data_IF_852280167443
#
_entry.id   IF_852280167443
#
_cell.length_a   1.000
_cell.length_b   1.000
_cell.length_c   1.000
_cell.angle_alpha   90.00
_cell.angle_beta   90.00
_cell.angle_gamma   90.00
#
_symmetry.space_group_name_H-M   'P 1'
#
loop_
_entity.id
_entity.type
_entity.pdbx_description
1 polymer ?
#
# COMPACT_ATOMS: atom_id res chain seq x y z
N UNK A 1 7.95 15.59 -24.92
CA UNK A 1 7.93 14.33 -24.74
C UNK A 1 9.68 13.71 -24.45
N UNK A 2 9.57 13.98 -23.62
CA UNK A 2 11.15 13.58 -23.27
C UNK A 2 11.11 12.24 -22.49
N UNK A 3 11.99 11.18 -22.87
CA UNK A 3 12.03 10.06 -22.40
C UNK A 3 12.42 9.83 -21.21
N UNK A 4 12.84 11.13 -20.84
CA UNK A 4 12.89 10.61 -18.57
C UNK A 4 12.30 10.97 -17.62
N UNK A 5 10.95 11.80 -18.47
CA UNK A 5 10.17 11.45 -17.30
C UNK A 5 9.11 9.96 -16.47
N UNK A 6 9.36 9.07 -17.44
CA UNK A 6 8.96 7.74 -16.83
C UNK A 6 9.76 7.02 -16.01
N UNK A 7 10.93 7.51 -15.03
CA UNK A 7 11.80 6.62 -14.11
C UNK A 7 11.53 6.97 -12.97
N UNK A 8 10.48 7.86 -12.51
CA UNK A 8 10.27 8.01 -11.37
C UNK A 8 9.46 6.65 -10.66
N UNK A 9 8.60 5.79 -11.22
CA UNK A 9 8.08 5.01 -10.79
C UNK A 9 8.71 3.73 -10.31
N UNK A 10 9.51 3.28 -10.34
CA UNK A 10 10.33 1.91 -10.30
C UNK A 10 10.74 1.09 -8.66
N UNK A 11 11.34 2.18 -7.59
CA UNK A 11 11.50 1.58 -6.58
C UNK A 11 11.05 2.23 -5.00
N UNK A 12 11.26 3.51 -5.29
CA UNK A 12 10.19 4.56 -4.47
C UNK A 12 9.12 4.53 -4.08
N UNK A 13 8.11 4.41 -4.84
CA UNK A 13 7.01 4.44 -4.99
C UNK A 13 6.27 3.22 -4.16
N UNK A 14 6.84 2.36 -4.55
CA UNK A 14 6.62 0.60 -3.29
C UNK A 14 6.40 0.98 -1.97
N UNK A 15 7.59 1.74 -1.56
CA UNK A 15 7.41 1.84 -0.12
C UNK A 15 6.09 3.05 0.39
N UNK A 16 6.68 4.25 -0.29
CA UNK A 16 5.35 5.07 -0.49
C UNK A 16 4.07 4.88 0.11
N UNK A 17 3.68 3.92 -1.13
CA UNK A 17 2.18 3.69 -1.51
C UNK A 17 1.74 2.72 -0.21
N UNK A 18 2.37 1.46 0.06
CA UNK A 18 2.72 0.60 1.34
C UNK A 18 2.30 1.88 2.58
N UNK A 19 3.20 2.96 3.00
CA UNK A 19 2.90 3.45 4.01
C UNK A 19 1.63 4.19 4.01
N UNK A 20 1.38 5.24 2.88
CA UNK A 20 0.32 5.59 2.54
C UNK A 20 -1.32 4.93 2.73
N UNK A 21 -1.28 3.46 2.23
CA UNK A 21 -2.19 3.10 1.98
C UNK A 21 -2.29 2.51 3.71
N UNK A 22 -1.39 1.85 4.54
CA UNK A 22 -1.51 1.81 5.79
C UNK A 22 -2.17 3.08 6.52
N UNK A 23 -1.83 4.17 6.31
CA UNK A 23 -1.85 5.62 7.01
C UNK A 23 -3.49 5.88 6.48
N UNK A 24 -4.04 5.62 5.83
CA UNK A 24 -5.56 5.69 5.40
C UNK A 24 -6.04 4.31 5.94
N UNK A 25 -6.18 3.02 6.15
CA UNK A 25 -6.86 2.42 6.43
C UNK A 25 -7.13 2.30 8.22
N UNK A 26 -5.51 2.98 8.69
CA UNK A 26 -5.52 3.22 10.01
C UNK A 26 -6.30 4.45 10.99
N UNK A 27 -6.67 5.64 9.90
CA UNK A 27 -6.86 7.26 9.96
C UNK A 27 -8.53 6.65 9.56
N UNK A 28 -8.73 6.19 8.80
CA UNK A 28 -10.44 5.51 8.65
C UNK A 28 -11.14 4.25 9.58
N UNK A 29 -10.39 4.42 10.51
CA UNK A 29 -10.50 3.72 11.64
C UNK A 29 -10.90 1.72 11.14
N UNK A 30 -10.31 1.25 9.58
CA UNK A 30 -10.63 0.09 9.32
C UNK A 30 -9.51 -0.80 9.72
N UNK A 31 -8.10 -0.52 10.57
CA UNK A 31 -6.92 -1.64 10.74
C UNK A 31 -6.32 -0.49 11.82
N UNK A 32 -5.35 -1.71 12.77
CA UNK A 32 -4.73 -1.17 13.50
C UNK A 32 -3.33 -2.14 13.36
N UNK A 33 -2.08 -1.10 13.42
CA UNK A 33 -0.87 -2.12 12.75
C UNK A 33 -0.80 -2.81 14.04
N UNK A 34 -0.33 -3.91 13.67
CA UNK A 34 0.44 -5.60 14.49
C UNK A 34 2.20 -4.65 14.35
N UNK A 35 2.50 -4.73 13.41
CA UNK A 35 4.01 -5.11 13.34
C UNK A 35 4.66 -4.08 11.89
N UNK A 36 5.68 -3.03 12.13
CA UNK A 36 6.28 -2.56 11.16
C UNK A 36 7.89 -3.05 11.02
N UNK A 37 8.53 -3.62 9.82
CA UNK A 37 9.97 -3.61 9.70
C UNK A 37 10.34 -2.76 8.45
N UNK A 38 11.42 -2.82 8.60
CA UNK A 38 12.24 -2.71 7.27
C UNK A 38 13.51 -3.60 7.15
N UNK A 39 13.94 -3.67 6.21
CA UNK A 39 14.95 -4.22 5.80
C UNK A 39 15.86 -4.03 4.45
N UNK A 40 16.48 -4.58 4.04
CA UNK A 40 17.61 -4.75 2.85
C UNK A 40 17.43 -5.83 2.11
N UNK A 41 17.01 -6.06 1.08
CA UNK A 41 16.84 -7.13 0.30
C UNK A 41 17.85 -7.46 -1.18
N UNK A 42 18.73 -8.31 -1.15
CA UNK A 42 19.79 -8.26 -2.01
C UNK A 42 18.79 -8.59 -3.52
N UNK A 43 19.08 -7.87 -4.68
CA UNK A 43 18.78 -7.99 -5.79
C UNK A 43 19.55 -8.29 -6.78
N UNK A 44 19.64 -9.78 -7.41
CA UNK A 44 20.45 -10.50 -8.78
C UNK A 44 19.72 -10.00 -9.72
N UNK A 45 20.32 -8.77 -10.50
CA UNK A 45 20.11 -8.38 -11.59
C UNK A 45 20.97 -8.64 -12.90
N UNK A 46 20.56 -9.52 -13.56
CA UNK A 46 21.97 -10.57 -14.39
C UNK A 46 21.77 -9.52 -15.81
N UNK A 47 21.20 -8.59 -15.37
CA UNK A 47 21.45 -7.47 -16.37
C UNK A 47 22.64 -6.24 -16.22
N UNK A 48 22.47 -5.91 -14.80
CA UNK A 48 23.47 -5.10 -14.30
C UNK A 48 24.60 -5.82 -13.97
N UNK A 49 24.97 -7.08 -13.87
CA UNK A 49 26.42 -7.57 -14.19
C UNK A 49 27.27 -7.81 -12.11
N UNK A 50 26.08 -6.83 -11.33
CA UNK A 50 26.63 -6.99 -9.68
C UNK A 50 25.30 -6.93 -8.66
N UNK A 51 24.96 -7.52 -7.97
CA UNK A 51 24.43 -7.39 -7.02
C UNK A 51 23.85 -6.16 -6.01
N UNK A 52 22.71 -5.69 -6.03
CA UNK A 52 22.26 -4.16 -5.50
C UNK A 52 21.02 -4.15 -3.98
N UNK A 53 21.63 -3.73 -3.04
CA UNK A 53 20.66 -3.62 -1.88
C UNK A 53 19.24 -2.95 -2.55
N UNK A 54 17.83 -3.52 -2.19
CA UNK A 54 16.38 -2.71 -2.17
C UNK A 54 16.20 -2.15 -0.63
N UNK A 55 15.77 -1.23 -0.41
CA UNK A 55 15.17 -1.22 0.69
C UNK A 55 13.74 -1.99 0.96
N UNK A 56 13.10 -2.83 1.57
CA UNK A 56 11.94 -3.54 1.92
C UNK A 56 11.29 -2.87 3.29
N UNK A 57 9.97 -2.90 2.86
CA UNK A 57 9.05 -2.21 4.10
C UNK A 57 7.94 -3.67 4.28
N UNK A 58 7.83 -3.86 5.62
CA UNK A 58 6.70 -5.13 5.96
C UNK A 58 5.75 -4.47 6.94
N UNK A 59 4.95 -4.63 6.78
CA UNK A 59 3.33 -3.67 7.49
C UNK A 59 2.33 -4.41 7.97
N UNK A 60 2.12 -5.59 9.02
CA UNK A 60 1.58 -6.18 9.55
C UNK A 60 0.23 -5.58 10.27
N UNK A 61 -1.08 -5.53 9.36
CA UNK A 61 -2.05 -4.67 10.01
C UNK A 61 -3.01 -6.01 10.73
N UNK A 62 -3.57 -5.50 11.47
CA UNK A 62 -5.38 -6.47 12.14
C UNK A 62 -6.12 -5.71 11.61
N UNK A 63 -7.29 -6.20 11.19
CA UNK A 63 -8.55 -5.69 11.59
C UNK A 63 -9.01 -4.73 12.89
N UNK A 64 -9.65 -3.73 12.54
CA UNK A 64 -10.13 -2.57 13.78
C UNK A 64 -11.07 -3.80 14.32
N UNK A 65 -11.32 -2.96 15.51
CA UNK A 65 -13.22 -3.65 15.95
C UNK A 65 -14.28 -2.90 15.16
N UNK A 66 -13.86 -1.77 14.52
CA UNK A 66 -14.73 -1.09 13.56
C UNK A 66 -15.16 -1.34 12.11
N UNK A 67 -14.61 -2.43 11.68
CA UNK A 67 -13.82 -3.04 10.30
C UNK A 67 -15.31 -3.52 9.68
N UNK A 68 -15.77 -4.53 10.44
CA UNK A 68 -17.08 -5.10 9.89
C UNK A 68 -18.36 -4.12 9.18
N UNK A 69 -18.46 -3.31 10.29
CA UNK A 69 -19.48 -2.33 10.60
C UNK A 69 -19.11 -1.39 9.57
N UNK A 70 -17.94 -0.76 9.07
CA UNK A 70 -17.65 0.56 7.94
C UNK A 70 -18.12 -0.11 6.67
N UNK A 71 -17.53 -1.72 6.58
CA UNK A 71 -17.34 -2.33 5.20
C UNK A 71 -18.89 -2.90 5.07
N UNK A 72 -19.94 -3.10 5.81
CA UNK A 72 -21.24 -3.33 5.86
C UNK A 72 -22.07 -1.67 5.38
N UNK A 73 -21.51 -0.77 5.92
CA UNK A 73 -22.05 0.35 6.18
C UNK A 73 -21.82 0.88 4.30
N UNK A 74 -20.46 1.02 3.74
CA UNK A 74 -20.31 1.33 2.56
C UNK A 74 -20.46 0.24 1.16
N UNK A 75 -21.50 -0.76 1.37
CA UNK A 75 -22.01 -1.36 0.76
C UNK A 75 -23.55 -1.23 0.62
N UNK A 76 -24.00 -0.81 1.35
CA UNK A 76 -25.31 -0.02 1.84
C UNK A 76 -24.78 1.23 0.84
N UNK A 77 -24.28 1.83 1.13
CA UNK A 77 -24.03 3.55 0.52
C UNK A 77 -23.66 3.11 -0.75
N UNK A 78 -23.33 1.86 -1.48
CA UNK A 78 -23.13 1.48 -3.11
C UNK A 78 -24.32 1.25 -3.46
N UNK A 79 -24.53 0.34 -2.79
CA UNK A 79 -26.35 0.04 -3.28
C UNK A 79 -27.46 1.24 -3.59
N UNK A 80 -27.54 1.88 -2.47
CA UNK A 80 -28.23 3.60 -2.92
C UNK A 80 -27.88 3.79 -3.47
N UNK A 81 -26.45 3.88 -4.33
CA UNK A 81 -26.26 4.86 -5.00
C UNK A 81 -26.33 4.40 -6.69
N UNK A 82 -26.56 2.78 -6.39
CA UNK A 82 -27.20 2.25 -8.12
C UNK A 82 -28.63 2.05 -8.31
N UNK A 83 -29.27 2.04 -7.07
CA UNK A 83 -31.24 2.20 -7.68
C UNK A 83 -31.08 3.96 -8.12
N UNK A 84 -30.27 4.91 -8.26
CA UNK A 84 -30.84 6.46 -8.18
C UNK A 84 -30.35 7.11 -9.81
N UNK A 85 -29.47 5.77 -10.75
CA UNK A 85 -28.75 6.22 -11.71
C UNK A 85 -29.57 5.56 -13.04
#
# INVERSE_FOLDING_TARGET
MDPFALALLNVFAAIATVVTVAEILKNNGLAVEKKIRTSTVEINDESRGRPFQKAKIEIELGKSEKFDELMASAAADAEEGEEEA
#
